data_IF_141824696929
#
_entry.id   IF_141824696929
#
_cell.length_a   1.000
_cell.length_b   1.000
_cell.length_c   1.000
_cell.angle_alpha   90.00
_cell.angle_beta   90.00
_cell.angle_gamma   90.00
#
_symmetry.space_group_name_H-M   'P 1'
#
loop_
_entity.id
_entity.type
_entity.pdbx_description
1 polymer ?
#
# COMPACT_ATOMS: atom_id res chain seq x y z
N UNK A 1 45.64 21.76 -50.58
CA UNK A 1 46.56 22.91 -49.74
C UNK A 1 46.79 22.60 -48.84
N UNK A 2 47.10 22.47 -47.39
CA UNK A 2 48.48 22.48 -46.52
C UNK A 2 48.20 20.84 -45.70
N UNK A 3 49.11 20.64 -45.44
CA UNK A 3 49.73 19.69 -44.46
C UNK A 3 49.78 19.62 -43.22
N UNK A 4 49.60 18.53 -42.22
CA UNK A 4 50.46 18.79 -40.82
C UNK A 4 50.33 17.79 -40.31
N UNK A 5 51.36 16.74 -40.60
CA UNK A 5 51.61 15.72 -39.85
C UNK A 5 51.54 16.05 -38.23
N UNK A 6 50.70 15.30 -37.47
CA UNK A 6 50.83 14.47 -36.13
C UNK A 6 51.84 13.13 -36.15
N UNK A 7 53.04 13.61 -35.74
CA UNK A 7 54.28 12.66 -35.25
C UNK A 7 53.78 12.03 -33.80
N UNK A 8 52.81 10.99 -33.81
CA UNK A 8 52.48 10.65 -32.36
C UNK A 8 53.93 9.73 -31.97
N UNK A 9 54.91 10.22 -31.20
CA UNK A 9 55.77 9.28 -30.25
C UNK A 9 55.11 8.62 -29.43
N UNK A 10 54.76 7.11 -29.34
CA UNK A 10 54.62 6.03 -28.98
C UNK A 10 55.57 5.62 -27.54
N UNK A 11 55.89 6.56 -26.78
CA UNK A 11 56.61 5.82 -25.16
C UNK A 11 55.83 4.86 -24.59
N UNK A 12 56.80 3.90 -25.25
CA UNK A 12 56.42 2.55 -24.22
C UNK A 12 56.91 2.52 -22.86
N UNK A 13 56.62 2.95 -21.85
CA UNK A 13 56.84 2.98 -20.53
C UNK A 13 56.34 1.69 -20.01
N UNK A 14 57.46 0.45 -19.89
CA UNK A 14 57.45 -0.43 -19.18
C UNK A 14 57.30 -0.24 -17.80
N UNK A 15 56.37 -0.09 -17.24
CA UNK A 15 56.46 -0.44 -15.43
C UNK A 15 55.95 -1.73 -15.26
N UNK A 16 57.44 -2.60 -15.19
CA UNK A 16 57.21 -3.32 -13.98
C UNK A 16 56.96 -3.10 -12.52
N UNK A 17 55.98 -3.02 -12.27
CA UNK A 17 55.25 -2.79 -11.27
C UNK A 17 55.12 -4.57 -10.35
N UNK A 18 56.40 -4.47 -9.37
CA UNK A 18 56.21 -4.91 -8.73
C UNK A 18 55.28 -5.48 -7.59
N UNK A 19 54.82 -6.57 -7.70
CA UNK A 19 52.93 -6.45 -7.03
C UNK A 19 53.58 -6.83 -5.83
N UNK A 20 53.14 -6.05 -4.69
CA UNK A 20 53.59 -6.73 -3.15
C UNK A 20 52.51 -8.33 -3.07
N UNK A 21 53.35 -9.20 -2.90
CA UNK A 21 53.13 -10.55 -2.60
C UNK A 21 51.90 -10.52 -1.25
N UNK A 22 50.70 -10.43 -1.38
CA UNK A 22 49.59 -10.34 -0.30
C UNK A 22 49.56 -11.44 0.27
N UNK A 23 50.08 -11.82 1.37
CA UNK A 23 50.11 -12.97 2.12
C UNK A 23 48.76 -12.86 2.63
N UNK A 24 47.96 -14.06 1.66
CA UNK A 24 47.11 -15.17 2.08
C UNK A 24 46.70 -15.43 4.01
N UNK A 25 46.01 -14.91 4.63
CA UNK A 25 45.97 -15.30 6.18
C UNK A 25 45.29 -16.88 5.89
N UNK A 26 46.50 -17.86 5.80
CA UNK A 26 45.50 -19.10 5.45
C UNK A 26 45.36 -19.61 7.19
N UNK A 27 44.08 -19.08 7.79
CA UNK A 27 43.54 -19.25 8.76
C UNK A 27 42.24 -19.52 8.85
N UNK A 28 41.67 -21.01 8.52
CA UNK A 28 40.51 -21.39 8.68
C UNK A 28 39.47 -20.85 9.76
N UNK A 29 39.67 -19.62 9.45
CA UNK A 29 38.38 -18.80 10.41
C UNK A 29 36.97 -19.58 10.05
N UNK A 30 36.72 -20.17 11.11
CA UNK A 30 34.97 -21.13 11.25
C UNK A 30 34.32 -19.93 10.86
N UNK A 31 33.76 -19.71 9.81
CA UNK A 31 32.94 -18.89 9.25
C UNK A 31 32.08 -18.56 10.51
N UNK A 32 31.29 -17.56 11.12
CA UNK A 32 30.52 -17.40 11.88
C UNK A 32 29.10 -17.46 11.26
N UNK A 33 28.25 -17.92 11.34
CA UNK A 33 26.80 -17.75 10.79
C UNK A 33 26.38 -16.14 10.27
N UNK A 34 26.18 -15.73 8.91
CA UNK A 34 25.69 -14.83 8.67
C UNK A 34 24.79 -15.01 9.45
N UNK A 35 23.59 -13.61 10.45
CA UNK A 35 22.72 -13.63 10.41
C UNK A 35 21.86 -12.73 9.54
N UNK A 36 20.97 -13.24 8.85
CA UNK A 36 20.60 -12.15 7.88
C UNK A 36 19.46 -11.07 8.17
N UNK A 37 19.49 -10.18 7.87
CA UNK A 37 19.25 -8.93 8.48
C UNK A 37 17.81 -8.50 7.43
N UNK A 38 17.36 -7.90 8.26
CA UNK A 38 15.65 -7.02 7.38
C UNK A 38 16.36 -6.10 7.09
N UNK A 39 15.56 -5.86 5.77
CA UNK A 39 15.78 -4.09 5.24
C UNK A 39 15.14 -3.15 6.38
N UNK A 40 15.05 -1.96 5.89
CA UNK A 40 14.36 -0.30 6.61
C UNK A 40 13.66 0.08 5.75
N UNK A 41 12.56 0.01 4.98
CA UNK A 41 12.01 0.96 4.27
C UNK A 41 10.48 1.98 4.56
N UNK A 42 10.31 2.94 3.97
CA UNK A 42 8.53 4.14 4.01
C UNK A 42 8.49 3.83 2.76
N UNK A 43 7.03 3.86 2.28
CA UNK A 43 6.46 4.10 1.20
C UNK A 43 5.66 5.39 1.64
N UNK A 44 6.07 5.85 2.11
CA UNK A 44 4.60 7.07 2.16
C UNK A 44 5.24 8.26 3.15
N UNK A 45 6.72 8.25 3.11
CA UNK A 45 7.90 9.50 3.55
C UNK A 45 7.95 10.65 2.21
N UNK A 46 8.02 9.60 1.25
CA UNK A 46 8.43 10.63 0.27
C UNK A 46 7.18 11.69 -0.33
N UNK A 47 7.31 12.92 -0.57
CA UNK A 47 6.80 14.58 -0.45
C UNK A 47 6.00 13.74 -2.29
N UNK A 48 4.66 13.82 -2.48
CA UNK A 48 3.50 13.82 -3.81
C UNK A 48 2.87 15.07 -3.84
N UNK A 49 3.23 15.76 -4.22
CA UNK A 49 2.34 17.17 -5.02
C UNK A 49 0.81 16.77 -4.81
N UNK A 50 -0.01 17.34 -4.15
CA UNK A 50 -0.96 17.72 -3.76
C UNK A 50 -2.08 15.82 -2.92
N UNK A 51 -0.92 15.48 -2.35
CA UNK A 51 -1.22 14.48 -1.14
C UNK A 51 -1.28 15.30 0.04
N UNK A 52 -2.08 14.58 1.19
CA UNK A 52 -1.54 15.35 2.76
C UNK A 52 -0.50 14.51 3.22
N UNK A 53 0.23 15.33 3.83
CA UNK A 53 1.44 14.72 4.85
C UNK A 53 1.08 13.46 5.60
N UNK A 54 1.45 12.57 5.69
CA UNK A 54 0.90 11.79 6.68
C UNK A 54 2.62 11.11 7.70
N UNK A 55 2.27 11.14 8.89
CA UNK A 55 3.10 10.09 9.72
C UNK A 55 3.81 8.80 8.57
N UNK A 56 5.42 9.05 8.68
CA UNK A 56 6.31 8.04 8.12
C UNK A 56 5.64 6.91 8.38
N UNK A 57 5.52 5.58 8.18
CA UNK A 57 5.23 4.24 8.28
C UNK A 57 6.95 3.51 8.40
N UNK A 58 7.59 2.78 9.11
CA UNK A 58 8.73 2.32 8.48
C UNK A 58 8.33 0.34 8.52
N UNK A 59 8.97 -0.15 7.41
CA UNK A 59 8.32 -1.43 7.31
C UNK A 59 9.83 -2.45 7.20
N UNK A 60 9.91 -3.45 7.77
CA UNK A 60 10.91 -3.99 7.75
C UNK A 60 10.63 -5.76 6.70
N UNK A 61 10.58 -5.35 5.04
CA UNK A 61 10.75 -5.95 4.52
C UNK A 61 11.81 -7.30 4.76
N UNK A 62 11.37 -8.52 4.44
CA UNK A 62 12.64 -10.04 4.52
C UNK A 62 13.07 -10.05 3.20
N UNK A 63 14.18 -10.60 2.87
CA UNK A 63 14.60 -10.48 1.57
C UNK A 63 13.83 -12.05 0.76
N UNK A 64 13.75 -11.90 -0.45
CA UNK A 64 13.47 -13.02 -1.19
C UNK A 64 11.69 -12.96 -0.71
N UNK A 65 10.91 -11.47 -0.25
CA UNK A 65 9.29 -11.71 -0.10
C UNK A 65 8.66 -10.36 -0.93
N UNK A 66 7.54 -10.75 -1.48
CA UNK A 66 7.26 -9.81 -2.24
C UNK A 66 6.42 -8.60 -1.75
N UNK A 67 6.32 -7.58 -1.82
CA UNK A 67 6.10 -6.55 -1.10
C UNK A 67 5.08 -5.06 -2.23
N UNK A 68 3.77 -5.40 -1.96
CA UNK A 68 2.72 -4.49 -3.09
C UNK A 68 3.03 -3.26 -2.15
N UNK A 69 3.38 -2.59 -3.91
CA UNK A 69 2.90 -0.63 -3.40
C UNK A 69 1.67 -0.21 -4.18
N UNK A 70 1.68 1.01 -3.70
CA UNK A 70 0.31 1.47 -4.54
C UNK A 70 1.14 2.79 -5.25
N UNK A 71 0.44 2.63 -6.45
CA UNK A 71 0.77 3.51 -7.75
C UNK A 71 1.27 5.13 -7.58
N UNK A 72 1.02 5.91 -6.44
CA UNK A 72 0.90 7.09 -6.34
C UNK A 72 1.96 6.88 -4.84
N UNK A 73 2.53 5.73 -4.61
CA UNK A 73 3.51 6.01 -3.31
C UNK A 73 5.15 5.90 -4.16
N UNK A 74 6.12 6.05 -3.53
CA UNK A 74 7.59 6.44 -3.42
C UNK A 74 8.11 5.39 -2.78
N UNK A 75 8.82 5.03 -2.97
CA UNK A 75 9.52 3.65 -2.28
C UNK A 75 10.91 4.96 -1.56
N UNK A 76 10.76 4.67 -0.37
CA UNK A 76 12.33 5.56 0.39
C UNK A 76 12.88 4.16 1.21
N UNK A 77 14.45 4.08 1.10
CA UNK A 77 15.35 2.94 1.65
C UNK A 77 15.99 3.46 2.60
N UNK A 78 16.33 2.85 3.64
CA UNK A 78 16.84 3.64 4.81
C UNK A 78 18.04 2.08 5.14
N UNK A 79 18.06 1.01 4.68
CA UNK A 79 18.67 -0.12 5.12
C UNK A 79 18.49 -1.08 3.87
N UNK A 80 19.05 -1.50 3.59
CA UNK A 80 19.31 -3.36 2.27
C UNK A 80 18.65 -4.28 3.44
N UNK A 81 18.38 -5.57 2.86
CA UNK A 81 17.97 -6.62 3.63
C UNK A 81 19.93 -7.29 3.42
N UNK A 82 19.91 -8.14 4.05
CA UNK A 82 20.85 -9.01 3.67
C UNK A 82 20.96 -10.72 3.49
N UNK A 83 21.58 -11.04 2.57
CA UNK A 83 21.35 -12.60 2.09
C UNK A 83 21.82 -13.39 3.03
N UNK A 84 21.95 -14.96 2.66
CA UNK A 84 22.41 -16.21 3.54
C UNK A 84 24.23 -16.04 3.65
N UNK A 85 24.46 -15.55 2.80
CA UNK A 85 26.01 -15.75 2.30
C UNK A 85 26.61 -14.32 2.63
N UNK A 86 25.63 -13.27 3.47
CA UNK A 86 26.28 -12.43 4.13
C UNK A 86 26.38 -10.26 2.99
N UNK A 87 26.19 -10.96 1.75
CA UNK A 87 25.48 -10.02 0.72
C UNK A 87 24.76 -9.17 0.88
N UNK A 88 24.75 -7.76 0.32
CA UNK A 88 23.86 -6.93 0.26
C UNK A 88 22.85 -7.45 -0.62
N UNK A 89 21.70 -7.40 -0.68
CA UNK A 89 20.34 -8.22 -1.25
C UNK A 89 20.38 -6.60 -2.36
N UNK A 90 19.62 -6.98 -3.73
CA UNK A 90 19.73 -6.00 -4.96
C UNK A 90 18.32 -5.75 -4.60
N UNK A 91 18.01 -4.56 -5.29
CA UNK A 91 16.09 -4.02 -5.09
C UNK A 91 15.43 -4.64 -6.51
N UNK A 92 14.76 -5.70 -6.49
CA UNK A 92 13.91 -6.10 -7.56
C UNK A 92 12.85 -4.90 -7.39
N UNK A 93 12.81 -4.49 -8.94
CA UNK A 93 11.44 -3.91 -8.83
C UNK A 93 10.36 -4.47 -9.91
N UNK A 94 8.62 -4.53 -10.01
CA UNK A 94 7.82 -5.00 -10.96
C UNK A 94 6.95 -4.10 -10.78
N UNK A 95 6.30 -4.42 -12.66
CA UNK A 95 5.67 -3.70 -12.98
C UNK A 95 4.30 -3.73 -12.39
N UNK A 96 4.14 -5.15 -12.12
CA UNK A 96 2.80 -5.64 -11.81
C UNK A 96 2.65 -6.07 -10.02
N UNK A 97 1.87 -5.85 -9.78
CA UNK A 97 1.54 -6.67 -8.33
C UNK A 97 1.87 -7.83 -8.14
N UNK A 98 2.20 -8.42 -6.70
CA UNK A 98 2.56 -9.28 -6.16
C UNK A 98 3.48 -10.01 -7.13
N UNK A 99 4.66 -9.67 -7.45
CA UNK A 99 6.43 -9.49 -7.95
C UNK A 99 6.23 -10.89 -8.92
N UNK A 100 4.84 -10.47 -10.14
CA UNK A 100 4.50 -11.65 -11.32
C UNK A 100 5.48 -11.33 -12.33
N UNK A 101 6.13 -11.94 -12.55
CA UNK A 101 7.14 -12.08 -14.12
C UNK A 101 8.02 -11.70 -13.39
N UNK A 102 8.96 -11.02 -14.54
CA UNK A 102 10.68 -10.26 -14.29
C UNK A 102 10.92 -9.18 -13.91
N UNK A 103 11.85 -8.81 -13.54
CA UNK A 103 12.00 -7.73 -12.67
C UNK A 103 12.03 -6.55 -13.71
N UNK A 104 11.73 -5.57 -13.99
CA UNK A 104 12.12 -4.87 -14.53
C UNK A 104 13.01 -4.04 -14.27
N UNK A 105 13.67 -4.14 -12.95
CA UNK A 105 15.02 -3.28 -12.91
C UNK A 105 15.49 -4.18 -11.50
N UNK A 106 16.65 -4.14 -11.35
CA UNK A 106 17.39 -4.66 -10.22
C UNK A 106 18.84 -3.92 -10.41
N UNK A 107 18.64 -3.13 -9.30
CA UNK A 107 19.54 -2.39 -8.60
C UNK A 107 20.51 -2.53 -7.59
N UNK A 108 21.58 -2.24 -7.46
CA UNK A 108 22.38 -2.41 -6.62
C UNK A 108 22.05 -1.39 -5.54
N UNK A 109 21.79 -1.44 -3.95
CA UNK A 109 21.24 -0.77 -3.38
C UNK A 109 22.45 -0.34 -2.63
N UNK A 110 22.84 1.26 -3.05
CA UNK A 110 24.15 2.34 -2.52
C UNK A 110 23.74 2.87 -2.21
N UNK A 111 24.81 4.17 -1.30
CA UNK A 111 23.94 5.33 -0.99
C UNK A 111 23.40 6.31 -1.82
N UNK A 112 23.80 6.44 -3.39
CA UNK A 112 22.88 7.39 -3.69
C UNK A 112 21.28 6.94 -4.40
N UNK A 113 20.95 5.48 -4.40
CA UNK A 113 19.33 4.81 -4.19
C UNK A 113 19.11 4.91 -2.44
N UNK A 114 19.59 4.91 -1.37
CA UNK A 114 19.36 5.26 0.05
C UNK A 114 18.92 6.60 0.27
N UNK A 115 19.80 7.80 -0.64
CA UNK A 115 19.23 9.18 -0.42
C UNK A 115 17.91 9.61 -1.37
N UNK A 116 17.40 8.94 -2.04
CA UNK A 116 16.25 9.15 -3.15
C UNK A 116 15.10 8.48 -2.86
N UNK A 117 13.85 9.45 -3.59
CA UNK A 117 12.52 8.77 -3.32
C UNK A 117 12.42 7.79 -4.13
N UNK A 118 12.25 6.72 -4.72
CA UNK A 118 12.16 6.08 -5.59
C UNK A 118 10.70 5.25 -6.04
N UNK A 119 10.86 5.94 -7.40
CA UNK A 119 9.03 5.72 -7.82
C UNK A 119 9.27 4.38 -8.73
N UNK A 120 7.90 3.63 -9.07
CA UNK A 120 7.70 2.38 -9.36
C UNK A 120 7.84 2.68 -11.11
N UNK A 121 8.74 1.66 -11.64
CA UNK A 121 8.26 1.49 -13.32
C UNK A 121 7.19 1.90 -14.17
N UNK A 122 5.88 1.43 -13.45
CA UNK A 122 4.80 1.83 -14.13
C UNK A 122 3.61 2.73 -13.08
N UNK A 123 3.15 3.45 -13.50
CA UNK A 123 2.23 4.25 -13.55
C UNK A 123 1.13 3.55 -12.56
N UNK A 124 0.72 2.20 -12.48
CA UNK A 124 0.04 1.43 -11.91
C UNK A 124 0.65 1.33 -10.71
N UNK A 125 0.17 0.65 -10.10
CA UNK A 125 0.43 -0.60 -8.57
C UNK A 125 1.39 -1.30 -8.97
N UNK A 126 2.52 -1.23 -8.53
CA UNK A 126 3.58 -2.23 -8.21
C UNK A 126 3.75 -3.44 -7.49
N UNK A 127 5.17 -3.69 -7.60
CA UNK A 127 5.55 -4.45 -6.57
C UNK A 127 7.17 -4.24 -5.83
N UNK A 128 8.20 -4.68 -5.22
CA UNK A 128 9.61 -4.94 -5.17
C UNK A 128 9.79 -6.22 -4.13
N UNK A 129 10.97 -6.26 -4.43
CA UNK A 129 11.88 -7.48 -3.49
C UNK A 129 12.83 -7.55 -3.53
N UNK A 130 13.56 -7.44 -1.98
CA UNK A 130 15.22 -7.51 -1.93
C UNK A 130 15.29 -9.02 -2.66
N UNK A 131 16.30 -9.11 -3.62
CA UNK A 131 16.53 -10.07 -4.47
C UNK A 131 18.01 -11.03 -3.61
N UNK A 132 17.86 -12.16 -3.35
CA UNK A 132 19.00 -12.90 -3.10
C UNK A 132 19.30 -13.74 -3.95
N UNK A 133 18.11 -15.03 -4.24
CA UNK A 133 18.55 -16.18 -4.95
C UNK A 133 17.59 -15.77 -5.72
N UNK A 134 16.47 -15.24 -5.56
CA UNK A 134 15.58 -15.31 -6.96
C UNK A 134 14.22 -16.13 -7.05
N UNK A 135 14.57 -16.57 -5.70
CA UNK A 135 13.19 -17.38 -5.70
C UNK A 135 12.09 -16.88 -4.61
N UNK A 136 11.64 -15.86 -5.18
CA UNK A 136 10.62 -14.54 -4.65
C UNK A 136 9.38 -15.68 -4.23
N UNK A 137 9.02 -15.94 -3.05
CA UNK A 137 8.26 -16.39 -2.34
C UNK A 137 7.46 -14.92 -2.07
N UNK A 138 5.90 -15.09 -2.33
CA UNK A 138 4.83 -13.97 -1.79
C UNK A 138 5.40 -14.20 -0.44
N UNK A 139 4.70 -13.41 0.15
CA UNK A 139 4.56 -12.67 1.55
C UNK A 139 3.92 -14.33 2.09
N UNK A 140 4.47 -15.31 2.55
CA UNK A 140 3.62 -16.03 3.11
C UNK A 140 2.73 -15.04 4.61
N UNK A 141 1.60 -14.77 4.50
CA UNK A 141 0.21 -14.33 5.32
C UNK A 141 0.35 -15.60 6.04
N UNK A 142 1.71 -16.28 7.09
CA UNK A 142 1.16 -17.09 7.75
C UNK A 142 1.14 -16.73 9.23
N UNK A 143 -0.01 -16.27 9.55
CA UNK A 143 -0.11 -16.65 10.61
C UNK A 143 0.73 -16.57 11.79
N UNK A 144 1.60 -15.63 11.88
CA UNK A 144 2.24 -15.07 13.06
C UNK A 144 2.05 -14.05 13.73
N UNK A 145 0.11 -13.77 13.70
CA UNK A 145 -0.82 -13.05 14.29
C UNK A 145 -1.54 -13.84 14.86
N UNK A 146 -0.54 -14.38 15.86
CA UNK A 146 -1.50 -15.11 17.12
C UNK A 146 -2.06 -13.98 18.35
N UNK A 147 -2.19 -12.68 17.87
CA UNK A 147 -3.13 -11.81 18.45
C UNK A 147 -4.51 -12.62 17.73
N UNK A 148 -5.69 -11.87 17.96
CA UNK A 148 -6.73 -12.34 17.62
C UNK A 148 -6.77 -11.61 17.01
N UNK A 149 -6.60 -11.70 15.72
CA UNK A 149 -7.49 -10.61 14.60
C UNK A 149 -8.92 -11.08 14.10
N UNK A 150 -9.32 -9.55 15.46
CA UNK A 150 -10.56 -9.47 15.10
C UNK A 150 -10.59 -9.13 13.58
N UNK A 151 -11.06 -10.06 12.86
CA UNK A 151 -11.29 -9.97 11.04
C UNK A 151 -12.40 -9.09 10.95
N UNK A 152 -11.83 -7.85 10.55
CA UNK A 152 -13.05 -6.86 10.25
C UNK A 152 -12.44 -7.21 8.72
N UNK A 153 -13.46 -8.04 8.48
CA UNK A 153 -13.81 -8.66 7.01
C UNK A 153 -14.21 -7.07 6.25
N UNK A 154 -13.09 -6.21 5.39
CA UNK A 154 -13.25 -5.54 5.22
C UNK A 154 -14.43 -5.88 3.59
N UNK A 155 -15.81 -6.21 3.65
CA UNK A 155 -16.90 -6.19 3.29
C UNK A 155 -17.88 -5.01 3.30
N UNK A 156 -16.81 -3.90 3.73
CA UNK A 156 -17.47 -2.76 4.18
C UNK A 156 -18.39 -2.15 3.18
N UNK A 157 -18.47 -2.06 2.17
CA UNK A 157 -19.14 -1.14 1.21
C UNK A 157 -20.46 -1.88 1.09
N UNK A 158 -20.78 -2.90 1.23
CA UNK A 158 -22.78 -3.06 0.65
C UNK A 158 -23.07 -3.28 1.94
N UNK A 159 -22.49 -3.63 3.00
CA UNK A 159 -23.52 -3.25 4.01
C UNK A 159 -24.09 -2.22 4.43
N UNK A 160 -23.06 -0.98 4.24
CA UNK A 160 -23.39 0.12 4.81
C UNK A 160 -24.27 0.88 3.63
N UNK A 161 -24.45 0.80 2.58
CA UNK A 161 -25.52 0.77 1.70
C UNK A 161 -26.89 0.46 1.81
N UNK A 162 -26.55 -1.02 2.06
CA UNK A 162 -28.13 -1.23 2.71
C UNK A 162 -28.44 -0.93 3.85
N UNK A 163 -27.56 -0.87 4.74
CA UNK A 163 -27.67 0.04 6.32
C UNK A 163 -28.45 1.25 6.02
N UNK A 164 -28.22 2.03 4.93
CA UNK A 164 -28.40 3.25 4.99
C UNK A 164 -29.87 3.51 4.07
N UNK A 165 -30.12 2.46 3.11
CA UNK A 165 -31.09 2.22 2.40
C UNK A 165 -32.55 1.99 3.49
N UNK A 166 -32.19 1.25 4.17
CA UNK A 166 -32.92 0.69 5.48
C UNK A 166 -33.44 1.74 6.36
N UNK A 167 -32.43 2.42 6.51
CA UNK A 167 -32.26 3.59 7.36
C UNK A 167 -33.67 5.22 6.58
N UNK A 168 -33.30 4.88 5.40
CA UNK A 168 -34.34 6.21 4.47
C UNK A 168 -35.87 5.42 4.55
N UNK A 169 -36.00 4.15 4.42
CA UNK A 169 -37.39 3.69 4.47
C UNK A 169 -37.93 3.50 5.13
N UNK A 170 -37.29 3.42 6.77
CA UNK A 170 -37.76 3.70 7.97
C UNK A 170 -38.44 5.41 8.28
N UNK A 171 -38.00 6.13 7.99
CA UNK A 171 -38.09 7.48 8.06
C UNK A 171 -39.14 8.25 6.90
N UNK A 172 -38.97 7.66 5.93
CA UNK A 172 -40.24 7.56 5.01
C UNK A 172 -41.44 7.13 5.55
N UNK A 173 -41.41 5.86 5.76
CA UNK A 173 -42.82 5.23 6.41
C UNK A 173 -42.74 5.82 7.90
N UNK A 174 -42.43 6.63 8.50
CA UNK A 174 -42.51 7.46 9.56
C UNK A 174 -43.25 8.43 9.10
N UNK A 175 -42.83 9.16 8.64
CA UNK A 175 -43.18 10.59 7.78
C UNK A 175 -44.99 10.18 7.27
N UNK A 176 -44.60 9.15 6.69
CA UNK A 176 -46.40 8.45 5.96
C UNK A 176 -47.16 8.02 6.76
N UNK A 177 -47.26 7.62 7.87
CA UNK A 177 -47.88 7.06 9.25
C UNK A 177 -48.13 8.40 10.30
N UNK A 178 -47.44 9.42 10.29
CA UNK A 178 -47.51 10.74 10.93
C UNK A 178 -48.73 12.32 10.07
N UNK A 179 -48.42 11.60 8.51
CA UNK A 179 -49.28 12.15 8.04
C UNK A 179 -50.98 11.64 7.96
N UNK A 180 -50.85 10.48 8.20
CA UNK A 180 -52.15 9.54 8.30
C UNK A 180 -52.98 10.07 9.31
N UNK A 181 -52.19 10.06 10.60
CA UNK A 181 -52.41 10.30 12.17
C UNK A 181 -52.91 11.62 12.11
N UNK A 182 -52.18 12.76 11.37
CA UNK A 182 -52.60 14.11 11.45
C UNK A 182 -54.09 14.04 10.52
N UNK A 183 -54.88 13.25 9.41
CA UNK A 183 -55.48 13.40 8.61
C UNK A 183 -56.68 12.41 9.40
N UNK A 184 -56.59 11.50 10.11
CA UNK A 184 -57.50 10.63 10.73
C UNK A 184 -57.77 11.32 12.49
N UNK A 185 -56.78 12.12 12.78
CA UNK A 185 -57.36 13.57 13.78
C UNK A 185 -58.32 14.35 13.35
N UNK A 186 -57.87 14.62 11.96
CA UNK A 186 -58.73 15.84 10.93
C UNK A 186 -60.29 14.97 10.79
N UNK A 187 -60.45 14.30 10.57
CA UNK A 187 -61.64 13.54 10.14
C UNK A 187 -62.61 13.28 11.39
N UNK A 188 -61.82 12.74 12.32
CA UNK A 188 -62.71 12.82 13.64
C UNK A 188 -62.98 14.03 14.17
N UNK A 189 -62.30 14.98 14.35
CA UNK A 189 -62.72 16.54 14.88
C UNK A 189 -63.95 16.66 14.31
N UNK A 190 -63.39 16.74 12.40
CA UNK A 190 -64.10 17.35 11.68
C UNK A 190 -65.77 16.79 11.64
N UNK A 191 -66.30 15.39 11.83
CA UNK A 191 -66.88 14.22 11.99
C UNK A 191 -67.48 14.07 13.51
N UNK A 192 -67.33 14.85 14.13
CA UNK A 192 -67.73 15.14 15.82
C UNK A 192 -68.49 16.61 15.65
N UNK A 193 -68.34 17.33 14.04
CA UNK A 193 -69.17 19.08 14.10
C UNK A 193 -70.26 18.05 13.39
N UNK A 194 -70.16 17.26 12.45
CA UNK A 194 -71.23 16.73 11.27
C UNK A 194 -72.47 16.16 12.31
N UNK A 195 -72.03 15.35 13.35
CA UNK A 195 -73.17 14.79 13.85
C UNK A 195 -73.90 15.35 15.01
N UNK A 196 -73.51 16.40 15.51
CA UNK A 196 -74.19 17.32 16.38
C UNK A 196 -75.36 17.87 15.30
N UNK A 197 -75.03 18.37 13.87
CA UNK A 197 -76.18 19.08 13.70
C UNK A 197 -77.43 17.93 13.01
N UNK A 198 -77.21 16.30 13.03
CA UNK A 198 -78.61 15.88 12.58
C UNK A 198 -79.40 15.57 14.36
N UNK A 199 -78.71 15.58 15.54
CA UNK A 199 -79.24 15.93 16.69
C UNK A 199 -80.13 16.98 16.98
N UNK A 200 -80.68 17.67 16.04
CA UNK A 200 -81.03 19.15 16.75
C UNK A 200 -82.78 19.56 15.99
N UNK A 201 -82.68 18.66 14.93
CA UNK A 201 -84.13 18.53 14.32
C UNK A 201 -84.96 17.10 14.59
N UNK A 202 -84.83 16.67 15.60
CA UNK A 202 -85.63 15.13 15.89
C UNK A 202 -86.62 15.38 17.17
N UNK A 203 -87.54 16.45 17.03
CA UNK A 203 -88.48 16.97 17.59
C UNK A 203 -89.93 16.63 16.81
N UNK A 204 -90.21 14.89 16.64
CA UNK A 204 -91.13 14.44 16.16
C UNK A 204 -92.30 15.00 16.91
N UNK A 205 -93.06 16.08 17.09
CA UNK A 205 -94.51 16.04 17.88
C UNK A 205 -95.17 15.51 17.51
N UNK A 206 -95.17 13.80 18.45
CA UNK A 206 -96.87 12.69 18.37
C UNK A 206 -97.44 13.65 19.42
#
# INVERSE_FOLDING_TARGET
>A
MFPRNFLVLALSISLTLAAPELEHPSGTMKARPYIASKASVSDNICYVRGKTHRAPTFQAPTRDVCYPIKATNQLKIYKTATCTNGTAALLARYDAPDCVGEPNMLDIVDEELLERCLKMPSDAAGSYAFWCTGDITKPLVKALSNTPDKSETSNGSILGLIGMLLLVLAVVTLFALIRLAIFLHRCITTGNKFMGLFQKDGSIAL
#
